data_IF_506869219934
#
_entry.id   IF_506869219934
#
_cell.length_a   1.000
_cell.length_b   1.000
_cell.length_c   1.000
_cell.angle_alpha   90.00
_cell.angle_beta   90.00
_cell.angle_gamma   90.00
#
_symmetry.space_group_name_H-M   'P 1'
#
loop_
_entity.id
_entity.type
_entity.pdbx_description
1 polymer ?
#
# COMPACT_ATOMS: atom_id res chain seq x y z
N UNK A 1 0.13 5.73 -7.71
CA UNK A 1 -0.53 5.06 -8.92
C UNK A 1 -1.43 3.65 -8.24
N UNK A 2 -2.73 3.85 -7.85
CA UNK A 2 -3.59 2.65 -7.57
C UNK A 2 -4.30 2.24 -8.76
N UNK A 3 -4.92 1.25 -9.18
CA UNK A 3 -5.52 -0.03 -10.40
C UNK A 3 -6.05 -0.95 -10.08
N UNK A 4 -7.47 -0.93 -10.28
CA UNK A 4 -8.29 -1.91 -9.86
C UNK A 4 -9.25 -1.84 -11.40
N UNK A 5 -9.74 -3.29 -10.85
CA UNK A 5 -10.83 -3.76 -12.37
C UNK A 5 -11.76 -3.25 -11.78
N UNK A 6 -12.83 -3.23 -12.57
CA UNK A 6 -14.35 -3.47 -11.91
C UNK A 6 -15.14 -4.22 -13.23
N UNK A 7 -15.68 -5.28 -12.88
CA UNK A 7 -16.41 -6.00 -13.87
C UNK A 7 -17.65 -6.09 -14.16
N UNK A 8 -18.49 -6.70 -14.94
CA UNK A 8 -19.77 -6.69 -15.21
C UNK A 8 -20.67 -5.07 -15.61
N UNK A 9 -19.51 -4.54 -16.35
CA UNK A 9 -19.89 -3.24 -16.70
C UNK A 9 -20.42 -3.04 -18.18
N UNK A 10 -19.87 -3.78 -18.92
CA UNK A 10 -20.59 -3.73 -20.04
C UNK A 10 -21.14 -4.95 -20.54
N UNK A 11 -22.18 -5.06 -21.24
CA UNK A 11 -22.50 -5.80 -22.27
C UNK A 11 -21.57 -7.44 -22.71
N UNK A 12 -20.81 -6.97 -23.08
CA UNK A 12 -19.18 -7.88 -23.61
C UNK A 12 -18.65 -8.18 -22.67
N UNK A 13 -18.63 -8.03 -21.27
CA UNK A 13 -18.25 -8.33 -20.28
C UNK A 13 -16.79 -7.60 -20.13
N UNK A 14 -16.02 -6.87 -20.97
CA UNK A 14 -14.88 -6.29 -21.19
C UNK A 14 -14.62 -5.72 -19.96
N UNK A 15 -13.60 -5.97 -18.70
CA UNK A 15 -13.05 -5.56 -17.59
C UNK A 15 -12.73 -4.10 -18.22
N UNK A 16 -13.40 -2.94 -17.00
CA UNK A 16 -12.67 -1.48 -16.78
C UNK A 16 -11.45 -1.69 -16.03
N UNK A 17 -10.78 -0.98 -16.40
CA UNK A 17 -9.95 -0.98 -15.45
C UNK A 17 -9.62 0.57 -14.99
N UNK A 18 -9.72 1.13 -13.61
CA UNK A 18 -9.94 2.17 -13.40
C UNK A 18 -8.30 2.62 -12.74
N UNK A 19 -7.85 3.71 -12.85
CA UNK A 19 -6.14 4.26 -12.52
C UNK A 19 -6.25 5.06 -12.17
N UNK A 20 -5.96 5.88 -11.11
CA UNK A 20 -5.41 6.92 -10.65
C UNK A 20 -4.57 6.82 -9.81
N UNK A 21 -4.17 8.39 -8.92
CA UNK A 21 -3.59 8.52 -7.80
C UNK A 21 -4.32 9.36 -6.55
N UNK A 22 -3.31 9.17 -5.28
CA UNK A 22 -3.80 9.99 -4.29
C UNK A 22 -3.31 11.04 -4.65
N UNK A 23 -3.89 12.25 -4.33
CA UNK A 23 -3.31 13.76 -3.94
C UNK A 23 -2.92 13.91 -1.68
N UNK A 24 -2.28 14.88 -1.93
CA UNK A 24 -1.96 15.24 -0.48
C UNK A 24 -3.03 14.96 0.12
N UNK A 25 -4.19 15.55 0.19
CA UNK A 25 -5.31 15.74 0.77
C UNK A 25 -6.21 14.63 0.68
N UNK A 26 -5.28 13.01 0.49
CA UNK A 26 -6.08 11.80 0.64
C UNK A 26 -7.22 11.79 -0.58
N UNK A 27 -7.60 12.28 -1.24
CA UNK A 27 -8.40 12.21 -2.69
C UNK A 27 -8.23 11.42 -3.36
N UNK A 28 -8.75 10.34 -4.09
CA UNK A 28 -8.67 9.77 -5.20
C UNK A 28 -8.83 10.12 -6.34
N UNK A 29 -7.71 10.70 -7.13
CA UNK A 29 -7.72 11.43 -8.85
C UNK A 29 -7.70 10.04 -9.76
N UNK A 30 -9.05 9.81 -10.03
CA UNK A 30 -8.49 8.71 -11.25
C UNK A 30 -8.02 10.00 -12.61
N UNK A 31 -7.15 9.14 -13.15
CA UNK A 31 -6.07 9.64 -14.02
C UNK A 31 -6.79 8.64 -15.63
N UNK A 32 -7.23 7.77 -15.33
CA UNK A 32 -7.99 7.42 -16.88
C UNK A 32 -8.52 5.86 -16.44
N UNK A 33 -9.48 5.77 -17.22
CA UNK A 33 -10.20 4.67 -17.41
C UNK A 33 -9.69 3.68 -18.85
N UNK A 34 -9.88 2.09 -18.64
CA UNK A 34 -9.35 1.47 -20.08
C UNK A 34 -10.61 0.44 -19.45
N UNK A 35 -11.24 -0.25 -21.46
CA UNK A 35 -11.72 -1.34 -21.29
C UNK A 35 -10.39 -2.32 -21.82
N UNK A 36 -10.49 -3.37 -21.11
CA UNK A 36 -9.20 -4.39 -21.41
C UNK A 36 -10.00 -5.75 -22.23
N UNK A 37 -9.06 -6.32 -22.71
CA UNK A 37 -9.19 -7.73 -23.02
C UNK A 37 -9.95 -9.00 -21.47
N UNK A 38 -10.37 -9.72 -21.60
CA UNK A 38 -11.06 -10.67 -20.71
C UNK A 38 -10.16 -11.59 -20.38
N UNK A 39 -9.09 -11.76 -20.72
CA UNK A 39 -8.04 -12.63 -21.12
C UNK A 39 -6.90 -12.47 -19.66
N UNK A 40 -6.89 -10.66 -19.10
CA UNK A 40 -6.63 -10.19 -18.42
C UNK A 40 -4.63 -10.58 -18.33
N UNK A 41 -4.20 -10.86 -19.54
CA UNK A 41 -3.31 -11.00 -20.27
C UNK A 41 -1.68 -9.99 -19.64
N UNK A 42 -0.73 -10.64 -19.12
CA UNK A 42 0.78 -9.40 -18.67
C UNK A 42 0.72 -9.06 -19.39
N UNK A 43 0.38 -9.11 -20.84
CA UNK A 43 1.07 -8.50 -22.05
C UNK A 43 0.06 -7.21 -22.40
N UNK A 44 -1.47 -7.70 -21.86
CA UNK A 44 -2.32 -6.37 -21.82
C UNK A 44 -2.25 -5.32 -20.85
N UNK A 45 -1.97 -6.30 -19.54
CA UNK A 45 -1.61 -4.77 -18.37
C UNK A 45 -0.49 -4.44 -19.18
N UNK A 46 0.72 -4.67 -19.63
CA UNK A 46 1.98 -3.94 -20.30
C UNK A 46 1.48 -2.72 -21.39
N UNK A 47 0.36 -3.42 -22.19
CA UNK A 47 0.04 -2.18 -23.19
C UNK A 47 -0.41 -1.19 -22.21
N UNK A 48 -1.13 -0.87 -21.65
CA UNK A 48 -2.02 -0.19 -20.58
C UNK A 48 -1.07 1.01 -19.97
N UNK A 49 -0.08 -0.20 -19.47
CA UNK A 49 1.12 0.50 -18.92
C UNK A 49 2.29 1.24 -20.14
N UNK A 50 2.26 1.39 -20.98
CA UNK A 50 2.73 1.79 -22.34
C UNK A 50 1.52 2.93 -22.54
N UNK A 51 0.74 2.59 -22.34
CA UNK A 51 -0.07 3.93 -22.86
C UNK A 51 -0.50 5.34 -21.37
N UNK A 52 -0.17 4.49 -20.52
CA UNK A 52 0.69 5.27 -19.36
C UNK A 52 1.95 5.71 -19.58
N UNK A 53 2.28 6.25 -20.98
CA UNK A 53 3.74 6.30 -21.27
C UNK A 53 5.02 6.23 -20.51
N UNK A 54 5.87 5.20 -19.90
CA UNK A 54 5.95 5.44 -18.89
C UNK A 54 7.36 6.08 -18.51
N UNK A 55 8.34 6.81 -19.97
CA UNK A 55 8.54 7.82 -20.01
C UNK A 55 8.12 9.48 -19.62
N UNK A 56 6.66 9.62 -19.85
CA UNK A 56 5.90 10.56 -19.89
C UNK A 56 5.99 10.12 -18.05
N UNK A 57 5.43 9.34 -17.71
CA UNK A 57 5.44 8.86 -15.76
C UNK A 57 6.99 9.16 -15.20
N UNK A 58 7.98 8.83 -16.20
CA UNK A 58 9.76 9.08 -15.53
C UNK A 58 9.49 10.74 -15.49
N UNK A 59 9.32 11.47 -16.71
CA UNK A 59 9.77 13.11 -17.30
C UNK A 59 8.41 13.60 -15.96
N UNK A 60 7.05 13.33 -15.93
CA UNK A 60 6.72 14.37 -15.53
C UNK A 60 6.44 14.21 -13.77
N UNK A 61 6.14 12.65 -13.39
CA UNK A 61 5.85 12.47 -11.87
C UNK A 61 7.59 11.91 -11.30
N UNK A 62 8.38 11.40 -12.05
CA UNK A 62 9.70 11.13 -11.53
C UNK A 62 10.47 12.20 -11.31
N UNK A 63 10.79 12.96 -12.52
CA UNK A 63 11.51 14.20 -12.44
C UNK A 63 11.33 15.43 -12.10
N UNK A 64 10.00 15.51 -12.38
CA UNK A 64 9.83 17.34 -11.94
C UNK A 64 8.53 16.93 -11.12
N UNK A 65 7.93 16.29 -10.30
CA UNK A 65 6.58 15.93 -9.28
C UNK A 65 7.27 14.72 -8.45
N UNK A 66 8.19 14.99 -7.56
CA UNK A 66 9.03 13.73 -7.06
C UNK A 66 7.88 12.62 -5.75
N UNK A 67 6.91 13.30 -5.67
CA UNK A 67 5.98 13.04 -4.79
C UNK A 67 5.25 12.16 -4.92
N UNK A 68 5.42 11.50 -5.77
CA UNK A 68 4.43 10.25 -6.22
C UNK A 68 3.75 8.86 -6.05
N UNK A 69 4.74 8.77 -4.85
CA UNK A 69 5.20 7.38 -4.59
C UNK A 69 4.39 7.55 -2.46
N UNK A 70 3.86 6.23 -2.11
CA UNK A 70 3.34 6.21 -0.87
C UNK A 70 4.22 7.14 0.52
N UNK A 71 5.78 6.70 0.04
CA UNK A 71 6.39 6.96 0.97
C UNK A 71 6.76 8.88 1.08
N UNK A 72 6.60 8.86 0.42
CA UNK A 72 6.43 10.75 -0.55
C UNK A 72 5.39 11.67 0.62
N UNK A 73 4.39 10.80 1.27
CA UNK A 73 3.39 11.57 2.35
C UNK A 73 3.14 10.76 3.30
N UNK A 74 4.62 10.86 4.14
CA UNK A 74 4.49 9.83 5.03
C UNK A 74 3.55 10.14 6.15
N UNK A 75 3.09 8.92 6.60
CA UNK A 75 1.54 9.41 7.50
C UNK A 75 0.49 9.28 6.76
N UNK A 76 0.39 8.78 5.54
CA UNK A 76 -1.12 8.67 4.98
C UNK A 76 -1.24 7.56 4.40
N UNK A 77 -2.40 7.05 4.85
CA UNK A 77 -2.73 5.80 4.19
C UNK A 77 -2.83 5.28 2.94
N UNK A 78 -1.93 4.32 2.22
CA UNK A 78 -1.99 3.67 1.07
C UNK A 78 -3.41 2.92 0.80
N UNK A 79 -4.57 3.50 1.39
CA UNK A 79 -5.89 2.80 1.29
C UNK A 79 -6.92 2.79 -0.49
N UNK A 80 -6.78 1.35 -0.64
CA UNK A 80 -7.64 1.11 -1.71
C UNK A 80 -8.82 1.83 -1.60
N UNK A 81 -9.33 1.96 -0.05
CA UNK A 81 -10.75 2.77 0.14
C UNK A 81 -10.95 3.94 -0.64
N UNK A 82 -10.38 4.52 -1.64
CA UNK A 82 -10.81 6.06 -2.30
C UNK A 82 -10.89 5.57 -4.01
N UNK A 83 -10.49 3.82 -4.68
CA UNK A 83 -10.63 3.54 -5.94
C UNK A 83 -11.98 2.78 -5.19
N UNK A 84 -11.87 1.87 -4.50
CA UNK A 84 -13.19 0.74 -3.73
C UNK A 84 -14.49 1.89 -3.89
N UNK A 85 -14.51 2.40 -3.13
CA UNK A 85 -15.67 3.91 -3.00
C UNK A 85 -15.75 4.15 -4.72
N UNK A 86 -15.05 4.47 -5.44
CA UNK A 86 -14.93 4.66 -6.96
C UNK A 86 -15.41 4.12 -7.82
N UNK A 87 -15.20 2.61 -7.71
CA UNK A 87 -15.70 1.60 -8.44
C UNK A 87 -17.14 0.99 -7.57
N UNK A 88 -17.20 1.41 -6.28
CA UNK A 88 -18.51 1.74 -5.53
C UNK A 88 -19.74 2.64 -6.49
N UNK A 89 -19.40 3.80 -6.60
CA UNK A 89 -20.02 5.20 -7.36
C UNK A 89 -20.45 4.90 -8.70
N UNK A 90 -19.34 4.15 -9.57
CA UNK A 90 -19.33 3.64 -10.81
C UNK A 90 -20.70 2.67 -10.96
N UNK A 91 -20.64 1.83 -10.17
CA UNK A 91 -21.92 1.04 -9.65
C UNK A 91 -23.45 1.09 -9.56
N UNK A 92 -23.20 2.19 -8.73
CA UNK A 92 -24.17 2.92 -8.04
C UNK A 92 -25.04 4.38 -8.64
N UNK A 93 -23.95 5.33 -9.39
CA UNK A 93 -24.32 6.41 -10.04
C UNK A 93 -24.19 6.36 -11.34
N UNK A 94 -23.53 5.30 -11.94
CA UNK A 94 -23.56 5.60 -13.43
C UNK A 94 -23.91 4.50 -14.43
N UNK A 95 -23.62 3.37 -13.71
CA UNK A 95 -24.12 1.98 -14.55
C UNK A 95 -25.51 1.45 -13.87
N UNK A 96 -25.88 1.69 -12.74
CA UNK A 96 -26.60 1.48 -11.67
C UNK A 96 -26.70 0.07 -11.24
N UNK A 97 -25.26 -0.99 -11.68
CA UNK A 97 -25.32 -2.39 -11.33
C UNK A 97 -25.93 -2.93 -12.85
N UNK A 98 -26.17 -2.27 -13.82
CA UNK A 98 -26.67 -2.72 -15.32
C UNK A 98 -25.31 -2.85 -16.14
N UNK A 99 -25.48 -3.94 -16.78
CA UNK A 99 -24.36 -4.35 -17.97
C UNK A 99 -25.43 -2.98 -19.12
N UNK A 100 -23.96 -2.67 -19.60
CA UNK A 100 -24.05 -1.06 -20.77
C UNK A 100 -23.69 -1.60 -22.65
N UNK A 101 -24.57 -1.52 -23.44
CA UNK A 101 -23.45 -1.29 -24.64
C UNK A 101 -22.47 -0.51 -24.44
N UNK A 102 -21.43 -0.95 -25.72
CA UNK A 102 -19.92 -0.09 -25.64
C UNK A 102 -19.90 1.08 -25.74
N UNK A 103 -21.16 1.73 -26.64
CA UNK A 103 -21.01 2.85 -27.21
C UNK A 103 -21.88 4.06 -25.76
N UNK A 104 -22.84 3.39 -25.30
CA UNK A 104 -23.77 3.78 -24.56
C UNK A 104 -22.63 3.78 -22.47
N UNK A 105 -21.66 3.33 -22.24
CA UNK A 105 -20.47 3.04 -21.69
C UNK A 105 -19.73 4.67 -21.76
N UNK A 106 -19.28 4.29 -23.07
CA UNK A 106 -18.19 5.30 -23.41
C UNK A 106 -18.87 6.98 -23.16
N UNK A 107 -19.83 7.16 -23.34
CA UNK A 107 -20.75 8.39 -23.21
C UNK A 107 -20.68 8.44 -21.83
N UNK A 108 -21.03 7.27 -20.83
CA UNK A 108 -20.96 7.36 -19.51
C UNK A 108 -19.67 7.17 -18.58
N UNK A 109 -18.62 6.59 -19.51
CA UNK A 109 -16.88 6.83 -19.37
C UNK A 109 -16.93 8.72 -18.92
N UNK A 110 -17.34 8.99 -20.02
CA UNK A 110 -16.68 10.64 -20.48
C UNK A 110 -17.79 10.99 -19.59
N UNK A 111 -18.67 11.30 -19.19
CA UNK A 111 -19.36 12.01 -18.07
C UNK A 111 -18.84 11.46 -16.50
N UNK A 112 -18.59 10.17 -16.23
CA UNK A 112 -18.02 10.04 -14.95
C UNK A 112 -16.60 10.94 -14.81
N UNK A 113 -15.44 10.76 -16.03
CA UNK A 113 -14.33 11.17 -15.75
C UNK A 113 -14.42 13.32 -15.66
N UNK A 114 -15.90 13.51 -16.35
CA UNK A 114 -16.14 15.23 -16.09
C UNK A 114 -16.58 15.46 -14.35
N UNK A 115 -17.44 14.40 -13.86
CA UNK A 115 -17.81 14.68 -12.72
C UNK A 115 -17.17 14.28 -11.69
N UNK A 116 -16.36 13.43 -11.73
CA UNK A 116 -15.17 13.60 -10.87
C UNK A 116 -13.98 14.36 -11.16
N UNK A 117 -13.38 15.13 -11.88
CA UNK A 117 -12.58 16.26 -12.16
C UNK A 117 -13.36 17.45 -11.63
N UNK A 118 -15.00 18.02 -11.63
CA UNK A 118 -15.17 18.92 -11.00
C UNK A 118 -16.05 18.36 -9.35
N UNK A 119 -16.52 17.53 -8.84
CA UNK A 119 -16.75 17.17 -8.12
C UNK A 119 -15.98 16.41 -6.86
N UNK A 120 -15.36 17.32 -5.95
CA UNK A 120 -14.31 16.66 -4.85
C UNK A 120 -15.57 16.66 -3.53
N UNK A 121 -16.26 15.49 -3.52
CA UNK A 121 -16.72 15.05 -1.94
C UNK A 121 -15.82 14.62 -1.28
N UNK A 122 -15.48 15.60 0.30
CA UNK A 122 -14.86 14.76 0.93
C UNK A 122 -15.17 13.53 1.85
N UNK A 123 -14.41 12.29 2.56
CA UNK A 123 -14.68 11.20 3.10
C UNK A 123 -13.95 11.57 4.26
N UNK A 124 -14.39 11.07 5.21
CA UNK A 124 -13.42 11.09 6.48
C UNK A 124 -12.82 9.37 6.84
N UNK A 125 -11.54 9.84 7.20
CA UNK A 125 -10.65 8.59 7.40
C UNK A 125 -9.92 8.38 8.61
N UNK A 126 -9.68 7.18 8.98
CA UNK A 126 -9.19 6.53 10.07
C UNK A 126 -8.18 7.14 10.59
N UNK A 127 -7.48 7.93 11.71
CA UNK A 127 -6.53 8.66 12.25
C UNK A 127 -5.75 8.12 13.36
N UNK A 128 -6.51 6.74 13.50
CA UNK A 128 -5.13 5.66 14.78
C UNK A 128 -5.04 4.31 14.22
N UNK A 129 -3.95 3.93 14.84
CA UNK A 129 -3.53 2.55 14.65
C UNK A 129 -4.67 1.64 15.25
N UNK A 130 -5.12 0.39 14.37
CA UNK A 130 -5.92 -0.47 15.00
C UNK A 130 -4.92 -1.58 15.56
N UNK A 131 -5.19 -1.98 16.69
CA UNK A 131 -4.56 -3.22 17.64
C UNK A 131 -5.08 -4.28 16.68
N UNK A 132 -3.45 -5.29 16.37
CA UNK A 132 -4.35 -6.57 16.06
C UNK A 132 -3.06 -7.43 16.49
N UNK A 133 -3.56 -8.66 17.10
CA UNK A 133 -3.21 -9.74 17.66
C UNK A 133 -1.34 -10.55 16.88
N UNK A 134 -2.22 -10.88 15.96
CA UNK A 134 -1.59 -11.64 14.56
C UNK A 134 -0.32 -10.73 14.26
N UNK A 135 -0.52 -9.20 14.02
CA UNK A 135 0.75 -8.41 14.10
C UNK A 135 1.56 -8.30 15.08
N UNK A 136 1.28 -7.86 16.33
CA UNK A 136 1.50 -8.15 17.69
C UNK A 136 2.63 -9.58 17.66
N UNK A 137 2.09 -10.70 17.64
CA UNK A 137 2.56 -11.45 17.55
C UNK A 137 4.43 -11.77 16.61
N UNK A 138 4.12 -11.47 15.40
CA UNK A 138 4.70 -11.41 14.19
C UNK A 138 5.91 -10.20 14.81
N UNK A 139 5.42 -9.43 15.39
CA UNK A 139 6.45 -8.05 15.42
C UNK A 139 7.36 -8.39 16.67
N UNK A 140 6.73 -9.39 17.84
CA UNK A 140 7.62 -9.94 18.87
C UNK A 140 8.92 -11.17 18.64
N UNK A 141 8.00 -12.00 16.99
CA UNK A 141 8.86 -13.08 16.76
C UNK A 141 9.64 -12.14 15.89
N UNK A 142 10.01 -10.87 15.09
CA UNK A 142 11.11 -10.26 14.48
C UNK A 142 12.16 -9.43 15.49
N UNK A 143 11.18 -9.34 16.28
CA UNK A 143 11.92 -7.81 17.74
C UNK A 143 13.20 -9.60 17.90
N UNK A 144 12.99 -10.84 18.67
CA UNK A 144 13.65 -11.73 18.38
C UNK A 144 14.50 -12.16 17.73
N UNK A 145 14.81 -11.65 16.49
CA UNK A 145 15.35 -12.59 15.37
C UNK A 145 16.87 -11.07 14.66
N UNK A 146 16.34 -10.05 14.60
CA UNK A 146 16.76 -8.74 14.15
C UNK A 146 18.00 -8.93 15.22
N UNK A 147 19.27 -8.48 14.20
CA UNK A 147 20.23 -7.75 14.77
C UNK A 147 20.22 -6.59 15.38
N UNK A 148 20.73 -6.04 15.98
CA UNK A 148 20.57 -4.76 16.54
C UNK A 148 21.40 -3.75 15.95
N UNK A 149 22.63 -4.29 14.96
CA UNK A 149 23.24 -3.81 14.38
C UNK A 149 22.29 -2.71 13.22
N UNK A 150 21.56 -3.88 12.47
CA UNK A 150 20.43 -3.19 11.44
C UNK A 150 19.29 -1.85 12.00
N UNK A 151 19.81 -2.05 13.57
CA UNK A 151 18.76 -0.47 13.93
C UNK A 151 19.88 0.87 13.85
N UNK A 152 19.85 1.68 12.99
CA UNK A 152 20.57 2.42 13.02
C UNK A 152 19.10 4.19 13.37
N UNK A 153 19.94 5.34 13.97
CA UNK A 153 18.82 6.34 14.52
C UNK A 153 19.77 7.30 14.05
N UNK A 154 18.61 8.42 13.87
CA UNK A 154 19.21 9.90 13.39
C UNK A 154 17.97 10.44 14.11
N UNK A 155 18.11 11.11 14.94
CA UNK A 155 16.63 11.93 15.72
C UNK A 155 16.18 12.75 14.61
N UNK A 156 14.74 13.22 14.68
CA UNK A 156 13.90 11.96 15.73
C UNK A 156 13.67 10.78 15.42
N UNK A 157 14.53 9.97 14.10
CA UNK A 157 14.06 9.16 13.37
C UNK A 157 14.91 7.81 13.87
N UNK A 158 14.21 6.55 13.29
CA UNK A 158 14.65 5.45 13.66
C UNK A 158 14.56 4.52 12.26
N UNK A 159 16.06 3.91 11.87
CA UNK A 159 16.14 3.42 10.70
C UNK A 159 15.92 1.46 10.97
N UNK A 160 15.09 1.00 9.67
CA UNK A 160 15.60 -0.28 9.81
C UNK A 160 16.06 -0.95 8.98
N UNK A 161 17.46 -1.25 8.57
CA UNK A 161 18.66 -1.74 7.42
C UNK A 161 18.60 -3.16 7.22
N UNK A 162 18.11 -3.58 6.15
CA UNK A 162 18.10 -4.73 5.66
C UNK A 162 19.43 -5.50 6.02
N UNK A 163 19.63 -6.62 6.84
CA UNK A 163 20.78 -7.50 6.62
C UNK A 163 22.03 -7.97 5.78
N UNK A 164 21.50 -7.26 4.74
CA UNK A 164 22.21 -7.51 3.42
C UNK A 164 23.40 -6.20 3.17
N UNK A 165 22.89 -5.20 3.67
CA UNK A 165 23.34 -3.72 3.60
C UNK A 165 23.50 -2.93 4.66
N UNK A 166 24.39 -3.58 5.52
CA UNK A 166 24.38 -2.76 6.84
C UNK A 166 24.99 -1.37 7.29
N UNK A 167 25.70 -0.98 5.82
CA UNK A 167 26.52 0.27 5.74
C UNK A 167 25.58 1.31 5.36
N UNK A 168 24.39 1.57 5.49
CA UNK A 168 23.63 3.20 4.61
C UNK A 168 24.10 4.07 5.69
N UNK A 169 24.43 5.14 5.04
CA UNK A 169 24.17 6.23 5.53
C UNK A 169 22.91 7.19 5.86
N UNK A 170 22.28 6.70 6.60
CA UNK A 170 20.90 7.29 7.11
C UNK A 170 21.48 8.62 7.11
N UNK A 171 22.18 9.63 7.24
CA UNK A 171 22.24 10.76 6.93
C UNK A 171 22.15 11.11 5.25
N UNK A 172 22.69 10.41 4.46
CA UNK A 172 22.46 10.61 3.45
C UNK A 172 21.15 9.87 2.78
N UNK A 173 20.61 9.01 3.14
CA UNK A 173 19.53 8.28 2.87
C UNK A 173 18.25 9.63 2.98
N UNK A 174 17.96 10.37 4.32
CA UNK A 174 17.20 11.39 4.65
C UNK A 174 17.19 12.76 3.83
N UNK A 175 18.82 12.97 3.23
CA UNK A 175 18.97 13.94 2.19
C UNK A 175 18.27 13.76 1.29
N UNK A 176 18.61 12.31 0.59
CA UNK A 176 18.02 12.05 -0.67
C UNK A 176 16.26 12.11 -0.32
N UNK A 177 15.51 11.73 0.36
CA UNK A 177 14.83 12.20 0.56
C UNK A 177 13.88 13.44 0.28
N UNK A 178 14.55 14.18 1.25
CA UNK A 178 14.11 16.14 0.74
C UNK A 178 14.62 16.62 -0.40
N UNK A 179 15.72 16.05 -1.32
CA UNK A 179 16.18 16.30 -2.31
C UNK A 179 15.46 16.06 -3.72
N UNK A 180 14.96 14.48 -2.67
CA UNK A 180 13.97 13.48 -4.12
C UNK A 180 14.55 14.06 -5.39
N UNK A 181 15.93 13.63 -5.67
CA UNK A 181 16.79 14.25 -6.52
C UNK A 181 17.22 12.95 -7.54
N UNK A 182 16.65 11.84 -7.55
CA UNK A 182 16.43 10.26 -8.18
C UNK A 182 16.65 10.64 -9.81
N UNK A 183 17.86 10.02 -10.54
CA UNK A 183 17.87 10.03 -11.70
C UNK A 183 17.24 9.08 -12.52
N UNK A 184 16.71 8.40 -11.66
CA UNK A 184 16.17 7.02 -12.58
C UNK A 184 15.30 6.26 -11.92
N UNK A 185 14.57 5.48 -12.58
CA UNK A 185 13.13 5.02 -11.78
C UNK A 185 14.07 3.66 -10.58
N UNK A 186 14.69 2.92 -11.36
CA UNK A 186 15.77 2.17 -10.57
C UNK A 186 16.86 2.61 -9.77
N UNK A 187 17.25 3.59 -9.75
CA UNK A 187 17.97 4.42 -8.56
C UNK A 187 16.84 4.57 -7.55
N UNK A 188 15.82 4.81 -7.41
CA UNK A 188 14.81 4.87 -6.33
C UNK A 188 14.08 3.68 -6.02
N UNK A 189 14.32 3.00 -6.55
CA UNK A 189 13.95 1.52 -6.21
C UNK A 189 14.70 0.66 -5.88
N UNK A 190 16.05 0.97 -5.65
CA UNK A 190 17.12 0.82 -4.75
C UNK A 190 17.45 2.04 -3.81
N UNK A 191 17.22 2.96 -3.64
CA UNK A 191 17.29 3.86 -2.23
C UNK A 191 15.94 3.54 -1.30
N UNK A 192 14.60 3.35 -1.96
CA UNK A 192 13.54 3.17 -0.70
C UNK A 192 13.67 1.54 -0.58
N UNK A 193 13.95 0.44 -0.85
CA UNK A 193 14.74 -0.49 -0.98
C UNK A 193 15.60 -1.06 0.32
N UNK A 194 16.90 0.56 0.45
CA UNK A 194 17.73 0.69 1.29
C UNK A 194 17.42 0.17 2.88
N UNK A 195 16.59 0.76 2.98
CA UNK A 195 16.25 1.24 4.52
C UNK A 195 14.39 1.54 4.78
N UNK A 196 14.77 1.23 5.98
CA UNK A 196 12.47 1.49 6.35
C UNK A 196 13.20 2.58 7.37
N UNK A 197 12.46 3.76 7.01
CA UNK A 197 12.32 4.97 8.10
C UNK A 197 11.43 4.42 8.81
N UNK A 198 11.50 5.20 9.85
CA UNK A 198 10.35 5.28 10.94
C UNK A 198 10.86 6.83 12.08
N UNK A 199 9.65 7.44 12.04
CA UNK A 199 9.54 8.33 12.63
C UNK A 199 9.38 8.14 14.13
N UNK A 200 10.27 8.38 15.14
CA UNK A 200 9.91 8.41 16.60
C UNK A 200 10.53 9.45 16.91
N UNK A 201 9.39 10.29 17.14
CA UNK A 201 9.45 11.47 18.20
C UNK A 201 8.72 9.93 19.07
N UNK A 202 9.73 9.83 20.37
CA UNK A 202 9.28 8.85 21.50
C UNK A 202 8.11 8.95 22.43
N UNK A 203 7.59 10.11 22.07
CA UNK A 203 6.48 10.76 23.02
C UNK A 203 5.49 11.36 22.33
N UNK A 204 5.55 11.65 21.02
CA UNK A 204 4.67 12.33 20.07
C UNK A 204 4.20 11.64 19.16
N UNK A 205 2.62 11.29 18.80
CA UNK A 205 2.60 10.95 17.54
C UNK A 205 2.20 11.95 16.66
N UNK A 206 2.15 11.33 15.06
CA UNK A 206 2.30 10.27 14.52
C UNK A 206 2.91 9.35 14.25
N UNK A 207 3.45 8.15 14.98
CA UNK A 207 4.06 6.74 14.90
C UNK A 207 4.15 6.62 13.20
N UNK A 208 4.78 6.36 12.57
CA UNK A 208 4.91 5.89 11.11
C UNK A 208 6.11 4.95 10.31
N UNK A 209 6.17 4.03 9.73
CA UNK A 209 7.27 2.82 9.05
C UNK A 209 7.08 3.52 7.78
N UNK A 210 7.83 3.79 6.58
CA UNK A 210 8.38 3.42 5.66
C UNK A 210 8.01 1.97 4.68
N UNK A 211 7.46 1.22 5.06
CA UNK A 211 7.39 -0.04 4.99
C UNK A 211 6.33 -0.42 4.02
N UNK A 212 5.60 -1.00 3.43
CA UNK A 212 4.87 -0.99 2.65
C UNK A 212 3.39 -1.09 3.68
N UNK A 213 3.62 -2.50 4.60
CA UNK A 213 2.33 -2.44 5.60
C UNK A 213 2.13 -1.38 6.45
N UNK A 214 3.09 -0.47 6.60
CA UNK A 214 3.54 0.47 7.74
C UNK A 214 2.37 1.92 6.87
N UNK A 215 3.16 1.99 5.72
CA UNK A 215 2.33 3.01 4.91
C UNK A 215 0.45 2.60 4.24
N UNK A 216 0.36 1.46 4.00
CA UNK A 216 -0.57 0.60 3.28
C UNK A 216 -1.78 1.04 4.89
N UNK A 217 -1.40 0.25 5.96
CA UNK A 217 -2.56 -0.18 7.38
C UNK A 217 -1.99 0.76 8.29
N UNK A 218 -0.94 1.38 8.43
CA UNK A 218 -0.69 2.12 9.89
C UNK A 218 -0.08 0.95 11.03
N UNK A 219 0.32 -0.24 10.93
CA UNK A 219 0.71 -0.96 11.58
C UNK A 219 1.21 -1.69 10.72
N UNK A 220 2.36 -2.31 11.19
CA UNK A 220 3.42 -3.21 10.82
C UNK A 220 4.51 -3.93 11.91
N UNK A 221 4.79 -5.04 11.49
CA UNK A 221 5.82 -5.87 12.13
C UNK A 221 7.46 -4.76 13.17
N UNK A 222 7.79 -4.18 12.32
CA UNK A 222 8.51 -2.72 12.35
C UNK A 222 8.48 -1.86 13.50
N UNK A 223 7.22 -1.07 13.28
CA UNK A 223 6.71 -0.25 14.11
C UNK A 223 6.72 -0.60 15.44
N UNK A 224 5.71 -1.90 15.29
CA UNK A 224 5.22 -2.71 16.79
C UNK A 224 6.45 -3.24 17.25
N UNK A 225 6.86 -3.57 16.99
CA UNK A 225 8.38 -3.93 17.69
C UNK A 225 9.27 -3.68 17.87
N UNK A 226 9.49 -2.14 17.14
CA UNK A 226 10.17 -1.14 17.73
C UNK A 226 9.80 -0.72 19.34
N UNK A 227 8.23 -0.49 19.02
CA UNK A 227 7.51 0.11 20.24
C UNK A 227 7.25 -1.11 21.17
N UNK A 228 7.64 -2.07 21.44
CA UNK A 228 7.91 -2.87 22.12
C UNK A 228 8.98 -3.17 22.75
N UNK A 229 10.12 -3.14 21.91
CA UNK A 229 11.61 -2.92 22.33
C UNK A 229 11.80 -1.31 23.11
N UNK A 230 10.87 -0.02 22.67
CA UNK A 230 11.21 1.25 23.36
C UNK A 230 10.14 0.85 25.18
N UNK A 231 9.33 -0.32 24.86
CA UNK A 231 8.73 -0.29 26.30
C UNK A 231 6.96 0.91 26.33
N UNK A 232 6.89 1.62 24.65
CA UNK A 232 5.51 1.86 25.03
C UNK A 232 4.13 0.89 24.41
N UNK A 233 4.63 -0.56 24.09
CA UNK A 233 3.64 -1.46 23.45
C UNK A 233 3.81 -2.15 24.85
N UNK A 234 3.03 -2.98 25.84
CA UNK A 234 3.35 -4.51 26.38
C UNK A 234 3.81 -5.30 25.15
N UNK A 235 4.65 -6.28 25.77
CA UNK A 235 5.18 -7.43 25.02
C UNK A 235 3.88 -8.81 25.28
N UNK A 236 3.46 -9.35 24.49
CA UNK A 236 2.43 -10.04 24.24
C UNK A 236 2.86 -11.43 24.81
N UNK A 237 1.68 -11.62 26.00
CA UNK A 237 2.10 -12.62 26.89
C UNK A 237 1.60 -14.22 25.80
N UNK A 238 2.70 -15.02 25.67
CA UNK A 238 2.67 -16.22 24.89
C UNK A 238 2.05 -17.05 25.91
N UNK A 239 0.72 -17.68 25.77
CA UNK A 239 -0.05 -18.29 26.40
C UNK A 239 -0.15 -19.80 25.11
N UNK A 240 1.25 -20.35 25.42
CA UNK A 240 1.28 -21.66 24.64
C UNK A 240 1.84 -21.61 22.99
N UNK A 241 3.16 -22.39 22.56
CA UNK A 241 3.15 -22.20 21.26
C UNK A 241 1.72 -22.78 20.23
N UNK A 242 1.20 -22.08 19.30
CA UNK A 242 0.15 -22.20 18.18
C UNK A 242 0.75 -23.61 17.47
N UNK A 243 -0.18 -24.19 17.40
CA UNK A 243 0.54 -25.35 16.85
C UNK A 243 0.24 -24.62 15.49
N UNK A 244 1.84 -25.30 14.54
CA UNK A 244 1.48 -25.65 12.86
C UNK A 244 0.23 -25.29 11.90
N UNK A 245 0.20 -25.16 10.99
CA UNK A 245 -1.19 -25.23 10.33
C UNK A 245 -0.78 -26.54 9.62
N UNK A 246 -1.51 -27.56 10.23
CA UNK A 246 -1.27 -28.68 9.77
C UNK A 246 -2.87 -29.27 9.97
N UNK A 247 -3.32 -30.30 8.76
CA UNK A 247 -4.21 -30.72 8.44
C UNK A 247 -4.84 -31.65 9.70
N UNK A 248 -6.24 -31.88 10.23
CA UNK A 248 -6.22 -32.46 11.87
C UNK A 248 -5.82 -33.90 11.33
N UNK A 249 -4.55 -34.43 12.21
CA UNK A 249 -4.63 -36.01 12.22
C UNK A 249 -6.26 -36.59 12.22
N UNK A 250 -6.71 -37.54 11.35
CA UNK A 250 -7.56 -38.23 11.50
C UNK A 250 -7.76 -39.28 12.50
N UNK A 251 -8.92 -38.57 13.80
CA UNK A 251 -9.00 -39.19 15.16
C UNK A 251 -8.81 -40.57 14.88
N UNK A 252 -7.99 -41.41 15.48
CA UNK A 252 -8.24 -42.86 15.66
C UNK A 252 -9.37 -43.01 16.60
N UNK A 253 -10.50 -43.68 16.46
CA UNK A 253 -11.01 -44.42 17.18
C UNK A 253 -10.29 -45.54 18.50
N UNK A 254 -10.92 -45.03 19.71
CA UNK A 254 -10.23 -45.65 21.11
C UNK A 254 -10.82 -47.36 20.66
N UNK A 255 -9.64 -48.28 20.78
CA UNK A 255 -10.04 -49.50 21.08
C UNK A 255 -10.79 -49.48 21.79
N UNK A 256 -11.93 -49.87 22.21
CA UNK A 256 -12.89 -50.66 23.12
C UNK A 256 -12.26 -51.90 23.59
N UNK A 257 -11.36 -52.15 24.47
CA UNK A 257 -11.19 -53.20 25.24
C UNK A 257 -12.43 -53.97 25.45
N UNK A 258 -12.98 -54.80 25.17
CA UNK A 258 -13.50 -55.85 25.42
C UNK A 258 -12.93 -57.06 26.39
#
# INVERSE_FOLDING_TARGET
LAIDCTYKITTNELPLVVFGTSDLHRHFRPIGVCLISTDESAETFKTLFRGIQVNYFEREWLLKLPFWYEGAAMLTPSTNNGLESKNGKIKQNYTMRQKMPISAFLQTAERMLNDWSLNNEKIPFATSITYNNDVDLKAFEWLQKIDKSQIAQLNPFTFIVPSNDPKINVSTWVQQLNSADWQSFDEFVRWSSSARLLNCSRFLLPWFCSCRYGLKEYSCIHAIGLMMMWGTMPVPQLIGKRRGRGRPKKIKLALQQD
#
